data_IF_205148167220
#
_entry.id   IF_205148167220
#
_cell.length_a   1.000
_cell.length_b   1.000
_cell.length_c   1.000
_cell.angle_alpha   90.00
_cell.angle_beta   90.00
_cell.angle_gamma   90.00
#
_symmetry.space_group_name_H-M   'P 1'
#
loop_
_entity.id
_entity.type
_entity.pdbx_description
1 polymer ?
#
# COMPACT_ATOMS: atom_id res chain seq x y z
N UNK A 1 -10.22 9.36 19.20
CA UNK A 1 -11.95 8.89 18.20
C UNK A 1 -11.91 7.32 17.80
N UNK A 2 -11.18 6.36 18.12
CA UNK A 2 -11.04 5.11 17.45
C UNK A 2 -11.63 4.81 18.85
N UNK A 3 -11.18 4.91 20.25
CA UNK A 3 -12.00 4.38 21.26
C UNK A 3 -13.40 5.14 21.86
N UNK A 4 -13.96 6.18 21.03
CA UNK A 4 -15.18 6.84 20.93
C UNK A 4 -16.36 6.37 20.29
N UNK A 5 -15.80 5.64 19.44
CA UNK A 5 -16.80 4.79 18.20
C UNK A 5 -17.79 5.68 17.81
N UNK A 6 -17.84 6.76 17.42
CA UNK A 6 -18.88 7.68 17.22
C UNK A 6 -19.95 7.28 16.10
N UNK A 7 -20.17 6.35 14.98
CA UNK A 7 -20.25 5.88 14.38
C UNK A 7 -20.80 4.22 14.14
N UNK A 8 -21.52 3.68 13.78
CA UNK A 8 -21.94 2.27 13.76
C UNK A 8 -21.11 1.45 12.68
N UNK A 9 -20.27 1.73 11.81
CA UNK A 9 -19.44 1.05 11.13
C UNK A 9 -18.47 2.26 10.59
N UNK A 10 -17.30 1.84 9.96
CA UNK A 10 -16.05 2.68 9.71
C UNK A 10 -15.26 3.10 10.25
N UNK A 11 -15.39 3.94 11.71
CA UNK A 11 -14.67 4.58 11.94
C UNK A 11 -13.04 4.35 12.50
N UNK A 12 -12.77 3.01 11.84
CA UNK A 12 -10.88 3.25 11.81
C UNK A 12 -10.80 3.60 10.46
N UNK A 13 -11.55 3.62 9.32
CA UNK A 13 -11.30 4.97 8.39
C UNK A 13 -11.15 5.98 8.37
N UNK A 14 -12.34 6.34 8.79
CA UNK A 14 -12.37 7.88 9.29
C UNK A 14 -11.41 8.42 10.29
N UNK A 15 -10.62 7.65 11.21
CA UNK A 15 -9.44 7.86 11.73
C UNK A 15 -8.62 8.07 11.02
N UNK A 16 -8.41 7.36 9.87
CA UNK A 16 -7.30 7.55 9.47
C UNK A 16 -6.91 8.66 8.53
N UNK A 17 -8.71 9.01 7.83
CA UNK A 17 -8.72 10.18 7.12
C UNK A 17 -8.46 11.33 7.92
N UNK A 18 -8.95 11.55 9.20
CA UNK A 18 -8.62 12.82 9.76
C UNK A 18 -7.17 12.84 10.48
N UNK A 19 -7.03 11.79 10.23
CA UNK A 19 -5.26 11.98 10.61
C UNK A 19 -4.22 12.09 9.23
N UNK A 20 -5.19 11.86 8.08
CA UNK A 20 -4.31 12.59 7.27
C UNK A 20 -4.79 14.02 7.27
N UNK A 21 -5.93 14.08 7.20
CA UNK A 21 -6.68 15.84 7.31
C UNK A 21 -5.79 16.50 8.17
N UNK A 22 -5.28 16.06 9.76
CA UNK A 22 -4.42 16.60 10.48
C UNK A 22 -3.06 17.08 9.78
N UNK A 23 -2.32 16.33 9.21
CA UNK A 23 -1.22 15.92 8.33
C UNK A 23 -1.28 17.20 7.57
N UNK A 24 -1.76 17.01 6.77
CA UNK A 24 -2.00 17.94 5.51
C UNK A 24 -2.19 19.03 5.45
N UNK A 25 -2.73 19.73 7.24
CA UNK A 25 -2.64 21.15 7.39
C UNK A 25 -1.95 21.63 8.36
N UNK A 26 -0.91 20.54 8.46
CA UNK A 26 0.63 20.98 9.08
C UNK A 26 1.61 20.49 7.95
N UNK A 27 1.35 20.67 6.96
CA UNK A 27 2.32 20.49 5.53
C UNK A 27 3.34 19.97 5.77
N UNK A 28 2.54 18.34 6.33
CA UNK A 28 2.95 17.24 6.33
C UNK A 28 2.45 16.04 5.01
N UNK A 29 3.13 15.43 5.29
CA UNK A 29 3.12 14.34 4.01
C UNK A 29 1.98 13.22 4.30
N UNK A 30 0.59 13.03 3.46
CA UNK A 30 -0.07 11.89 3.86
C UNK A 30 1.05 11.36 4.24
N UNK A 31 -0.02 9.67 5.15
CA UNK A 31 0.49 8.56 5.85
C UNK A 31 -0.27 7.48 5.18
N UNK A 32 -0.25 6.38 4.69
CA UNK A 32 -0.27 5.30 4.34
C UNK A 32 -0.51 4.08 5.30
N UNK A 33 -1.36 3.54 6.28
CA UNK A 33 -1.46 2.23 6.95
C UNK A 33 -1.36 0.97 5.26
N UNK A 34 -0.62 0.42 5.13
CA UNK A 34 -0.34 -0.52 4.16
C UNK A 34 -1.18 -1.70 4.87
N UNK A 35 -1.74 -2.81 3.70
CA UNK A 35 -2.77 -3.75 4.12
C UNK A 35 -1.30 -4.91 5.25
N UNK A 36 0.43 -4.87 4.44
CA UNK A 36 1.45 -5.69 5.20
C UNK A 36 1.41 -5.44 6.53
N UNK A 37 0.84 -3.66 7.08
CA UNK A 37 1.53 -3.29 8.26
C UNK A 37 -0.23 -3.18 9.06
N UNK A 38 -1.00 -3.65 8.58
CA UNK A 38 -2.16 -3.47 9.32
C UNK A 38 -2.64 -4.55 10.70
N UNK A 39 -1.90 -5.81 10.89
CA UNK A 39 -1.56 -6.18 12.71
C UNK A 39 -1.00 -5.43 13.18
N UNK A 40 0.33 -4.91 12.91
CA UNK A 40 0.95 -3.86 13.90
C UNK A 40 0.70 -2.72 14.05
N UNK A 41 -0.40 -2.31 13.11
CA UNK A 41 -1.27 -1.64 13.16
C UNK A 41 -2.40 -1.30 14.24
N UNK A 42 -3.21 -2.45 14.16
CA UNK A 42 -4.31 -3.00 15.49
C UNK A 42 -3.41 -2.84 16.99
N UNK A 43 -2.61 -3.74 16.58
CA UNK A 43 -1.47 -3.99 18.26
C UNK A 43 -1.01 -2.61 18.72
N UNK A 44 -0.77 -1.65 18.01
CA UNK A 44 0.11 -0.51 18.74
C UNK A 44 -1.63 0.07 19.04
N UNK A 45 -2.55 0.03 18.24
CA UNK A 45 -3.75 0.56 18.93
C UNK A 45 -4.38 -0.06 20.38
N UNK A 46 -4.54 -1.44 19.85
CA UNK A 46 -4.63 -1.93 21.27
C UNK A 46 -3.92 -2.12 22.85
N UNK A 47 -2.03 -2.12 22.25
CA UNK A 47 -1.62 -1.86 23.50
C UNK A 47 -1.48 -0.13 24.23
N UNK A 48 -1.80 0.45 23.32
CA UNK A 48 -2.66 1.71 23.69
C UNK A 48 -4.46 1.83 24.54
N UNK A 49 -4.97 1.14 24.05
CA UNK A 49 -6.45 1.23 24.48
C UNK A 49 -5.81 0.19 26.14
N UNK A 50 -5.45 -1.01 26.38
CA UNK A 50 -4.78 -1.34 27.81
C UNK A 50 -4.23 -0.67 28.22
N UNK A 51 -3.60 0.39 27.78
CA UNK A 51 -2.57 0.97 29.19
C UNK A 51 -3.56 2.12 29.13
N UNK A 52 -4.68 3.04 28.80
CA UNK A 52 -5.52 3.99 29.10
C UNK A 52 -6.23 2.93 30.26
N UNK A 53 -6.59 1.85 29.56
CA UNK A 53 -7.62 1.37 30.59
C UNK A 53 -9.55 1.52 30.16
N UNK A 54 -10.31 1.19 31.23
CA UNK A 54 -11.32 1.62 30.85
C UNK A 54 -11.77 3.00 30.70
N UNK A 55 -13.01 3.10 29.47
CA UNK A 55 -13.18 4.70 28.91
C UNK A 55 -13.80 5.39 30.22
N UNK A 56 -13.22 6.06 30.95
CA UNK A 56 -14.10 7.33 31.85
C UNK A 56 -15.41 8.07 31.13
N UNK A 57 -16.28 8.24 32.43
CA UNK A 57 -17.60 8.65 31.89
C UNK A 57 -17.26 10.22 31.52
N UNK A 58 -16.37 11.05 32.29
CA UNK A 58 -16.45 12.12 31.98
C UNK A 58 -15.05 12.66 30.95
N UNK A 59 -14.73 11.63 29.28
CA UNK A 59 -14.30 11.63 28.38
C UNK A 59 -12.86 10.77 28.46
N UNK A 60 -12.27 10.78 27.21
CA UNK A 60 -10.70 9.94 26.97
C UNK A 60 -10.00 10.83 26.82
N UNK A 61 -9.53 11.38 28.47
CA UNK A 61 -8.24 11.79 28.64
C UNK A 61 -6.99 10.86 28.85
N UNK A 62 -5.74 10.75 27.77
CA UNK A 62 -4.78 9.87 27.76
C UNK A 62 -3.77 10.80 28.14
N UNK A 63 -2.72 10.06 28.71
CA UNK A 63 -1.42 10.15 28.98
C UNK A 63 -0.52 10.17 27.76
N UNK A 64 0.79 10.77 27.39
CA UNK A 64 1.57 10.64 26.19
C UNK A 64 2.15 9.41 26.77
N UNK A 65 2.56 8.80 27.78
CA UNK A 65 2.98 7.71 28.30
C UNK A 65 1.74 6.37 27.73
N UNK A 66 0.51 6.78 27.80
CA UNK A 66 -0.07 5.66 27.72
C UNK A 66 -0.17 5.08 26.54
N UNK A 67 -0.57 6.39 25.34
CA UNK A 67 -0.41 6.35 23.95
C UNK A 67 0.80 6.21 23.22
N UNK A 68 2.10 5.74 23.99
CA UNK A 68 3.17 5.83 23.80
C UNK A 68 3.58 4.67 22.60
N UNK A 69 3.28 3.72 22.52
CA UNK A 69 3.13 2.42 22.10
C UNK A 69 2.41 3.06 20.44
N UNK A 70 1.80 3.19 20.43
CA UNK A 70 0.95 4.32 18.97
C UNK A 70 1.66 4.88 18.55
N UNK A 71 2.56 6.14 19.40
CA UNK A 71 2.98 6.91 19.15
C UNK A 71 4.01 6.25 18.20
N UNK A 72 5.27 6.05 19.16
CA UNK A 72 6.43 4.67 18.51
C UNK A 72 5.79 4.18 17.06
N UNK A 73 4.64 3.61 16.89
CA UNK A 73 4.44 3.02 15.43
C UNK A 73 4.41 3.91 14.70
N UNK A 74 3.08 4.89 15.19
CA UNK A 74 3.34 6.01 14.23
C UNK A 74 4.87 6.91 13.56
N UNK A 75 5.26 7.30 14.64
CA UNK A 75 6.38 8.00 14.19
C UNK A 75 7.65 6.90 13.32
N UNK A 76 7.39 5.62 13.22
CA UNK A 76 8.22 4.84 12.33
C UNK A 76 7.65 4.59 11.41
N UNK A 77 5.49 5.00 10.84
CA UNK A 77 5.16 4.95 9.81
C UNK A 77 5.73 6.00 9.15
N UNK A 78 5.56 7.40 9.60
CA UNK A 78 5.96 8.51 9.08
C UNK A 78 7.03 8.66 8.59
N UNK A 79 8.73 7.75 8.79
CA UNK A 79 9.65 7.72 8.20
C UNK A 79 9.92 6.75 7.77
N UNK A 80 9.47 5.97 7.62
CA UNK A 80 9.28 4.91 6.69
C UNK A 80 8.42 5.38 5.34
N UNK A 81 7.65 5.99 5.44
CA UNK A 81 6.72 6.22 4.10
C UNK A 81 7.65 7.56 3.50
N UNK A 82 8.38 8.37 4.43
CA UNK A 82 9.05 9.66 3.66
C UNK A 82 10.33 9.29 2.83
N UNK A 83 10.85 8.02 3.33
CA UNK A 83 11.72 7.29 3.12
C UNK A 83 11.42 6.89 1.77
N UNK A 84 10.21 6.51 1.27
CA UNK A 84 9.85 5.50 0.13
C UNK A 84 9.71 6.58 -0.59
N UNK A 85 8.71 7.80 -0.46
CA UNK A 85 8.64 8.72 -1.43
C UNK A 85 10.00 9.48 -1.61
N UNK A 86 11.01 9.98 -0.66
CA UNK A 86 12.40 10.70 -1.21
C UNK A 86 12.58 9.48 -2.29
N UNK A 87 12.70 8.06 -1.77
CA UNK A 87 13.49 7.17 -3.27
C UNK A 87 12.70 6.95 -4.40
N UNK A 88 11.34 7.34 -4.40
CA UNK A 88 10.67 6.81 -5.26
C UNK A 88 11.03 8.48 -6.18
N UNK A 89 10.84 9.31 -5.96
CA UNK A 89 11.18 10.73 -6.17
C UNK A 89 12.59 10.75 -7.33
N UNK A 90 13.49 10.32 -6.47
CA UNK A 90 15.31 10.34 -6.99
C UNK A 90 15.56 8.52 -7.51
N UNK A 91 14.81 7.73 -7.70
CA UNK A 91 14.35 6.58 -8.91
C UNK A 91 13.60 6.65 -9.77
N UNK A 92 14.76 6.77 -11.40
CA UNK A 92 14.02 7.20 -12.45
C UNK A 92 14.73 6.04 -13.18
N UNK A 93 14.65 4.67 -12.98
CA UNK A 93 15.40 3.85 -13.88
C UNK A 93 14.20 3.17 -14.41
N UNK A 94 14.63 2.80 -15.75
CA UNK A 94 13.20 2.27 -16.46
C UNK A 94 12.91 1.09 -15.72
N UNK A 95 13.78 0.51 -15.37
CA UNK A 95 13.38 -0.95 -15.06
C UNK A 95 13.25 -1.25 -13.96
N UNK A 96 11.98 -0.01 -13.00
CA UNK A 96 11.89 0.05 -11.21
C UNK A 96 10.43 -0.23 -11.70
N UNK A 97 9.96 -0.78 -10.41
CA UNK A 97 8.38 -0.44 -10.23
C UNK A 97 8.00 -0.10 -8.94
N UNK A 98 7.03 0.40 -8.45
CA UNK A 98 7.16 1.19 -7.15
C UNK A 98 5.49 0.45 -6.84
N UNK A 99 5.42 -0.37 -5.88
CA UNK A 99 4.26 -0.79 -5.22
C UNK A 99 4.25 -1.00 -3.65
N UNK A 100 3.09 -1.02 -3.27
CA UNK A 100 2.59 -0.55 -1.62
C UNK A 100 4.03 -0.62 -0.69
N UNK A 101 4.48 0.89 -1.60
CA UNK A 101 5.42 1.30 -0.46
C UNK A 101 6.95 0.16 -0.80
N UNK A 102 7.24 -0.44 -1.74
CA UNK A 102 8.46 -1.34 -1.62
C UNK A 102 8.80 -0.91 -3.46
N UNK A 103 10.26 -1.18 -3.55
CA UNK A 103 10.66 -0.99 -4.89
C UNK A 103 10.88 -2.07 -5.57
N UNK A 104 10.93 -2.62 -6.46
CA UNK A 104 10.85 -3.93 -7.16
C UNK A 104 11.59 -3.67 -8.69
N UNK A 105 13.05 -4.30 -8.46
CA UNK A 105 13.86 -4.02 -9.78
C UNK A 105 13.57 -4.99 -10.68
N UNK A 106 13.46 -4.70 -12.36
CA UNK A 106 13.27 -6.26 -13.04
C UNK A 106 14.63 -5.88 -13.52
N UNK A 107 15.02 -7.36 -14.14
CA UNK A 107 16.23 -7.39 -15.11
C UNK A 107 15.92 -6.92 -16.37
N UNK A 108 14.42 -7.03 -16.79
CA UNK A 108 14.27 -6.13 -18.65
C UNK A 108 13.89 -4.74 -18.05
N UNK A 109 14.20 -3.73 -19.32
CA UNK A 109 13.10 -2.92 -19.13
C UNK A 109 11.96 -3.08 -20.07
N UNK A 110 11.54 -3.88 -20.78
CA UNK A 110 10.53 -4.43 -21.01
C UNK A 110 9.20 -4.81 -19.93
N UNK A 111 9.40 -5.14 -18.38
CA UNK A 111 8.67 -5.89 -17.76
C UNK A 111 7.76 -4.70 -17.13
N UNK A 112 8.31 -3.56 -16.61
CA UNK A 112 7.72 -2.52 -16.26
C UNK A 112 6.63 -1.79 -16.84
N UNK A 113 7.09 -1.66 -18.26
CA UNK A 113 5.86 -1.37 -19.69
C UNK A 113 4.83 -2.35 -19.68
N UNK A 114 5.08 -3.79 -19.75
CA UNK A 114 4.40 -4.87 -19.70
C UNK A 114 3.05 -4.35 -18.37
N UNK A 115 4.01 -4.08 -17.23
CA UNK A 115 2.91 -4.05 -16.12
C UNK A 115 1.97 -2.61 -16.23
N UNK A 116 2.86 -1.35 -16.78
CA UNK A 116 1.79 -0.67 -16.96
C UNK A 116 0.51 -0.52 -18.22
N UNK A 117 0.89 -1.73 -18.70
CA UNK A 117 -0.14 -1.68 -20.17
C UNK A 117 -1.11 -2.80 -19.58
N UNK A 118 -0.83 -3.55 -18.76
CA UNK A 118 -1.91 -4.47 -18.00
C UNK A 118 -2.51 -3.34 -17.19
N UNK A 119 -2.30 -2.43 -16.41
CA UNK A 119 -2.79 -1.41 -15.19
C UNK A 119 -3.32 -0.63 -16.01
N UNK A 120 -3.60 -0.22 -17.22
CA UNK A 120 -4.14 0.65 -17.71
C UNK A 120 -5.20 0.18 -18.80
N UNK A 121 -4.93 -1.39 -19.46
CA UNK A 121 -6.00 -1.92 -20.14
C UNK A 121 -5.75 -3.33 -19.64
N UNK A 122 -6.53 -3.85 -18.76
CA UNK A 122 -6.61 -5.09 -18.10
C UNK A 122 -7.34 -6.27 -19.25
N UNK A 123 -7.46 -5.92 -20.36
CA UNK A 123 -8.23 -6.64 -21.25
C UNK A 123 -7.12 -6.86 -22.81
N UNK A 124 -6.15 -5.63 -22.44
CA UNK A 124 -5.05 -6.16 -23.81
C UNK A 124 -4.14 -7.18 -24.02
N UNK A 125 -4.26 -7.39 -25.37
CA UNK A 125 -3.73 -8.39 -25.99
C UNK A 125 -1.86 -8.60 -25.63
N UNK A 126 -2.17 -10.24 -25.70
CA UNK A 126 -0.27 -10.21 -25.84
C UNK A 126 0.25 -9.62 -27.34
N UNK A 127 -0.65 -9.13 -28.27
CA UNK A 127 0.28 -8.40 -29.96
C UNK A 127 0.19 -7.35 -29.34
N UNK A 128 -0.90 -6.71 -28.62
CA UNK A 128 -0.71 -5.44 -28.51
C UNK A 128 0.67 -5.28 -27.58
N UNK A 129 0.91 -5.83 -26.25
CA UNK A 129 1.62 -5.63 -24.92
C UNK A 129 3.03 -6.28 -26.31
N UNK A 130 3.06 -7.27 -26.91
CA UNK A 130 4.45 -7.41 -27.67
C UNK A 130 4.75 -5.76 -28.48
N UNK A 131 3.92 -5.24 -29.09
CA UNK A 131 4.14 -3.94 -30.10
C UNK A 131 4.59 -2.88 -28.68
N UNK A 132 3.82 -2.62 -27.65
CA UNK A 132 4.15 -1.39 -26.43
C UNK A 132 5.66 -2.14 -25.99
N UNK A 133 5.69 -3.19 -25.80
CA UNK A 133 7.25 -3.29 -24.99
C UNK A 133 7.93 -4.03 -25.85
N UNK A 134 7.80 -3.69 -27.59
CA UNK A 134 9.20 -4.04 -28.38
C UNK A 134 9.71 -4.91 -28.46
N UNK A 135 9.01 -6.13 -27.96
CA UNK A 135 9.47 -7.51 -27.77
C UNK A 135 8.60 -8.70 -28.45
N UNK A 136 9.32 -9.88 -28.77
CA UNK A 136 8.75 -10.73 -29.48
C UNK A 136 7.19 -11.04 -28.75
N UNK A 137 5.78 -12.01 -29.11
CA UNK A 137 4.89 -12.28 -28.07
C UNK A 137 5.11 -13.48 -27.27
N UNK A 138 6.32 -14.79 -27.98
CA UNK A 138 7.02 -15.64 -27.22
C UNK A 138 7.79 -14.51 -25.75
N UNK A 139 8.52 -13.91 -25.79
CA UNK A 139 9.04 -13.10 -24.44
C UNK A 139 7.66 -12.59 -23.79
N UNK A 140 7.37 -11.77 -24.28
CA UNK A 140 5.39 -11.53 -23.73
C UNK A 140 5.30 -12.22 -22.57
N UNK A 141 4.94 -13.59 -23.44
CA UNK A 141 4.51 -14.99 -22.43
C UNK A 141 5.02 -15.27 -21.29
N UNK A 142 6.02 -15.87 -21.88
CA UNK A 142 7.47 -15.71 -20.79
C UNK A 142 7.26 -14.80 -19.56
N UNK A 143 7.56 -13.84 -19.77
CA UNK A 143 7.46 -12.55 -18.55
C UNK A 143 6.30 -12.55 -18.02
N UNK A 144 4.89 -12.98 -18.58
CA UNK A 144 3.70 -12.97 -18.24
C UNK A 144 3.76 -13.93 -16.87
N UNK A 145 3.90 -15.34 -17.69
CA UNK A 145 4.31 -16.18 -16.81
C UNK A 145 5.16 -16.53 -15.47
N UNK A 146 6.14 -15.62 -15.78
CA UNK A 146 7.28 -15.05 -14.39
C UNK A 146 6.75 -14.21 -13.55
N UNK A 147 5.97 -13.52 -14.05
CA UNK A 147 5.29 -12.45 -13.26
C UNK A 147 3.74 -12.99 -12.57
N UNK A 148 3.49 -14.09 -13.32
CA UNK A 148 2.18 -14.82 -12.47
C UNK A 148 2.86 -15.57 -11.14
N UNK A 149 4.12 -16.45 -11.52
CA UNK A 149 3.87 -17.02 -10.74
C UNK A 149 5.40 -16.56 -9.17
N UNK A 150 5.58 -14.89 -9.75
CA UNK A 150 5.97 -14.33 -8.49
C UNK A 150 4.12 -13.49 -7.81
N UNK A 151 3.13 -13.19 -8.04
CA UNK A 151 2.47 -12.96 -7.73
C UNK A 151 2.11 -11.72 -7.98
N UNK A 152 2.67 -10.93 -9.10
CA UNK A 152 3.00 -9.50 -9.20
C UNK A 152 1.48 -9.33 -10.42
N UNK A 153 0.79 -10.19 -11.06
CA UNK A 153 0.05 -10.13 -11.87
C UNK A 153 -0.88 -11.27 -11.76
N UNK A 154 -2.43 -11.55 -11.24
CA UNK A 154 -3.39 -12.73 -11.51
C UNK A 154 -4.27 -12.16 -13.18
N UNK A 155 -5.23 -13.10 -13.26
CA UNK A 155 -6.48 -13.07 -14.27
C UNK A 155 -7.46 -13.85 -13.23
N UNK A 156 -8.26 -13.22 -13.71
CA UNK A 156 -9.62 -12.49 -12.45
C UNK A 156 -10.87 -12.73 -13.98
N UNK A 157 -11.80 -13.49 -13.39
CA UNK A 157 -13.22 -13.15 -14.35
C UNK A 157 -13.01 -14.40 -15.09
N UNK A 158 -14.45 -14.44 -16.33
CA UNK A 158 -14.78 -15.44 -16.97
C UNK A 158 -13.86 -14.54 -18.55
N UNK A 159 -14.29 -13.63 -18.48
CA UNK A 159 -12.90 -12.90 -19.95
C UNK A 159 -11.27 -12.82 -19.26
N UNK A 160 -10.85 -13.49 -18.37
CA UNK A 160 -9.35 -13.65 -17.92
C UNK A 160 -8.59 -11.80 -17.89
N UNK A 161 -9.42 -10.88 -17.21
CA UNK A 161 -8.78 -9.39 -16.97
C UNK A 161 -7.39 -9.62 -16.61
N UNK A 162 -6.67 -8.98 -16.68
CA UNK A 162 -5.50 -9.06 -16.55
C UNK A 162 -5.03 -8.22 -14.74
N UNK A 163 -4.97 -8.33 -13.89
CA UNK A 163 -4.85 -7.65 -12.12
C UNK A 163 -3.42 -7.62 -11.86
N UNK A 164 -2.69 -6.28 -11.73
CA UNK A 164 -1.50 -6.14 -11.74
C UNK A 164 -1.62 -5.89 -9.95
N UNK A 165 -0.60 -6.51 -9.44
CA UNK A 165 -0.43 -6.64 -8.08
C UNK A 165 -1.28 -7.17 -7.30
N UNK A 166 -2.17 -7.86 -7.39
CA UNK A 166 -2.43 -8.70 -6.47
C UNK A 166 -1.63 -9.03 -5.27
N UNK A 167 -1.48 -8.36 -3.95
CA UNK A 167 -1.59 -8.85 -3.18
C UNK A 167 -1.39 -10.68 -2.94
N UNK A 168 -0.13 -11.31 -2.87
CA UNK A 168 -0.53 -12.74 -2.75
C UNK A 168 -1.79 -13.01 -1.78
N UNK A 169 -2.71 -13.35 -1.46
CA UNK A 169 -3.49 -14.16 -0.87
C UNK A 169 -3.04 -14.73 0.34
N UNK A 170 -3.06 -14.52 1.50
CA UNK A 170 -2.84 -15.41 2.12
C UNK A 170 -3.95 -15.94 2.99
#
# INVERSE_FOLDING_TARGET
YTRIHPFQDRNRRIARLMLNYILARHDSPMVLVRNRHKSQYIDALHQSDVAIGPTPSDGAHASFQQIGAFARYFQKLVTTELEYDIDFVKEQSPNVWWYDGQKITFRSKSTPVILKALKDDPDITIESLSQKAGIATSAVKKQLRQMMDKGYIERRGEGGAWFVFASPSV
#
